data_IF_720245711642
#
_entry.id   IF_720245711642
#
_cell.length_a   1.000
_cell.length_b   1.000
_cell.length_c   1.000
_cell.angle_alpha   90.00
_cell.angle_beta   90.00
_cell.angle_gamma   90.00
#
_symmetry.space_group_name_H-M   'P 1'
#
loop_
_entity.id
_entity.type
_entity.pdbx_description
1 polymer ?
#
# COMPACT_ATOMS: atom_id res chain seq x y z
N UNK A 1 -3.71 -7.27 -19.85
CA UNK A 1 -3.85 -7.74 -18.55
C UNK A 1 -4.89 -9.04 -17.98
N UNK A 2 -5.76 -8.58 -18.67
CA UNK A 2 -7.21 -10.09 -18.27
C UNK A 2 -6.84 -11.30 -18.47
N UNK A 3 -5.81 -11.46 -19.61
CA UNK A 3 -5.09 -13.01 -20.29
C UNK A 3 -3.74 -13.37 -19.35
N UNK A 4 -3.51 -12.10 -19.10
CA UNK A 4 -1.80 -12.45 -17.46
C UNK A 4 -2.18 -12.75 -16.59
N UNK A 5 -3.38 -12.47 -15.72
CA UNK A 5 -4.15 -12.66 -14.79
C UNK A 5 -4.58 -14.03 -14.33
N UNK A 6 -5.25 -14.56 -15.43
CA UNK A 6 -5.71 -16.05 -15.70
C UNK A 6 -4.42 -17.03 -15.81
N UNK A 7 -3.66 -16.37 -16.74
CA UNK A 7 -2.27 -17.39 -16.99
C UNK A 7 -1.89 -17.65 -15.78
N UNK A 8 -1.33 -16.78 -14.91
CA UNK A 8 -0.87 -16.74 -13.69
C UNK A 8 -1.53 -17.48 -12.47
N UNK A 9 -2.93 -17.64 -12.78
CA UNK A 9 -4.02 -18.00 -11.83
C UNK A 9 -3.81 -19.33 -12.51
N UNK A 10 -4.19 -20.34 -13.25
CA UNK A 10 -3.64 -21.27 -13.90
C UNK A 10 -2.35 -22.03 -13.70
N UNK A 11 -1.13 -21.29 -14.19
CA UNK A 11 0.18 -21.54 -13.66
C UNK A 11 -0.20 -22.01 -12.25
N UNK A 12 0.00 -21.29 -11.09
CA UNK A 12 -0.32 -21.29 -9.95
C UNK A 12 -0.73 -22.16 -9.63
N UNK A 13 -2.00 -22.47 -9.78
CA UNK A 13 -3.08 -23.85 -9.57
C UNK A 13 -2.55 -24.91 -10.24
N UNK A 14 -1.68 -24.98 -11.16
CA UNK A 14 -1.06 -26.56 -12.32
C UNK A 14 0.09 -26.76 -11.03
N UNK A 15 0.88 -25.84 -10.82
CA UNK A 15 1.98 -25.71 -9.96
C UNK A 15 1.89 -26.40 -8.50
N UNK A 16 0.89 -25.87 -7.99
CA UNK A 16 0.09 -26.52 -7.00
C UNK A 16 -0.17 -27.93 -6.99
N UNK A 17 -0.85 -28.50 -7.61
CA UNK A 17 -1.34 -29.24 -8.24
C UNK A 17 0.21 -30.26 -8.31
N UNK A 18 0.73 -29.77 -9.06
CA UNK A 18 1.95 -30.73 -9.49
C UNK A 18 2.85 -31.06 -8.50
N UNK A 19 3.03 -30.49 -7.57
CA UNK A 19 3.80 -29.96 -6.07
C UNK A 19 3.24 -30.83 -4.91
N UNK A 20 1.86 -31.11 -5.19
CA UNK A 20 1.06 -31.66 -4.09
C UNK A 20 0.66 -33.17 -4.51
N UNK A 21 1.30 -33.73 -6.12
CA UNK A 21 1.16 -35.06 -6.32
C UNK A 21 2.08 -36.30 -5.75
N UNK A 22 3.11 -35.65 -5.66
CA UNK A 22 3.77 -36.62 -4.70
C UNK A 22 3.46 -37.09 -3.49
N UNK A 23 2.90 -36.22 -2.38
CA UNK A 23 1.93 -35.89 -1.19
C UNK A 23 1.13 -37.17 -1.27
N UNK A 24 0.14 -37.22 -2.65
CA UNK A 24 -1.07 -37.83 -2.78
C UNK A 24 -0.40 -39.30 -3.15
N UNK A 25 0.68 -39.44 -3.73
CA UNK A 25 1.53 -41.17 -4.61
C UNK A 25 2.20 -41.63 -3.15
N UNK A 26 1.99 -40.99 -1.82
CA UNK A 26 2.75 -41.16 -0.58
C UNK A 26 4.61 -41.56 -0.58
N UNK A 27 5.06 -40.57 -1.25
CA UNK A 27 6.17 -40.22 -2.05
C UNK A 27 6.75 -39.03 -1.42
N UNK A 28 6.08 -38.67 -0.62
CA UNK A 28 6.30 -37.54 0.30
C UNK A 28 5.60 -37.24 1.70
N UNK A 29 6.10 -37.21 2.60
CA UNK A 29 5.00 -36.97 3.63
C UNK A 29 4.19 -35.58 4.55
N UNK A 30 3.05 -35.64 4.51
CA UNK A 30 1.81 -33.83 4.36
C UNK A 30 2.83 -32.91 5.11
N UNK A 31 3.09 -33.33 6.13
CA UNK A 31 4.34 -32.44 6.78
C UNK A 31 5.26 -32.26 6.65
N UNK A 32 6.55 -32.20 5.52
CA UNK A 32 7.32 -32.33 5.10
C UNK A 32 7.05 -31.44 3.72
N UNK A 33 5.55 -31.21 3.29
CA UNK A 33 5.21 -30.78 2.04
C UNK A 33 4.77 -29.52 2.55
N UNK A 34 4.18 -29.10 3.90
CA UNK A 34 3.87 -27.74 4.58
C UNK A 34 4.70 -27.30 5.00
N UNK A 35 6.08 -27.68 5.38
CA UNK A 35 7.21 -27.12 6.33
C UNK A 35 8.34 -27.12 5.29
N UNK A 36 8.81 -27.80 4.02
CA UNK A 36 9.86 -27.58 3.51
C UNK A 36 9.59 -26.46 2.30
N UNK A 37 10.63 -25.60 2.32
CA UNK A 37 10.69 -24.41 1.31
C UNK A 37 11.04 -25.14 -0.20
N UNK A 38 10.27 -24.98 -1.30
CA UNK A 38 11.08 -25.58 -2.58
C UNK A 38 10.80 -24.39 -3.84
N UNK A 39 11.30 -24.56 -4.95
CA UNK A 39 11.14 -23.70 -6.11
C UNK A 39 10.18 -24.59 -6.74
N UNK A 40 9.30 -23.76 -7.56
CA UNK A 40 8.57 -24.63 -8.55
C UNK A 40 9.26 -25.53 -9.35
N UNK A 41 8.49 -26.29 -9.74
CA UNK A 41 9.10 -26.76 -11.35
C UNK A 41 10.31 -27.77 -10.85
N UNK A 42 11.29 -27.34 -10.58
CA UNK A 42 12.69 -27.72 -10.62
C UNK A 42 13.56 -26.92 -9.48
N UNK A 43 14.51 -27.89 -8.87
CA UNK A 43 15.49 -27.25 -7.87
C UNK A 43 16.83 -27.10 -8.49
N UNK A 44 17.18 -27.14 -10.01
CA UNK A 44 18.36 -27.03 -10.77
C UNK A 44 18.43 -25.33 -11.13
N UNK A 45 19.86 -25.32 -10.65
CA UNK A 45 20.23 -23.88 -10.39
C UNK A 45 19.34 -22.80 -9.84
N UNK A 46 19.02 -23.29 -8.29
CA UNK A 46 17.94 -22.64 -7.27
C UNK A 46 18.54 -21.27 -6.90
N UNK A 47 19.74 -21.43 -6.84
CA UNK A 47 21.03 -20.08 -6.41
C UNK A 47 20.47 -19.00 -7.77
N UNK A 48 21.05 -19.43 -8.31
CA UNK A 48 20.45 -18.27 -10.21
C UNK A 48 19.46 -17.84 -10.12
N UNK A 49 18.15 -19.23 -10.20
CA UNK A 49 17.00 -18.33 -10.22
C UNK A 49 16.81 -17.60 -8.86
N UNK A 50 16.76 -17.66 -8.27
CA UNK A 50 16.11 -16.52 -7.02
C UNK A 50 17.22 -15.47 -7.40
N UNK A 51 18.29 -15.40 -7.37
CA UNK A 51 18.65 -14.01 -7.94
C UNK A 51 18.52 -13.00 -8.95
N UNK A 52 18.41 -14.11 -9.94
CA UNK A 52 17.63 -13.04 -11.13
C UNK A 52 16.18 -13.22 -10.71
N UNK A 53 15.17 -13.83 -10.34
CA UNK A 53 13.96 -13.58 -9.59
C UNK A 53 14.04 -12.17 -8.65
N UNK A 54 14.91 -12.25 -7.80
CA UNK A 54 15.25 -10.67 -6.85
C UNK A 54 15.46 -9.62 -8.19
N UNK A 55 16.05 -9.58 -8.48
CA UNK A 55 16.40 -8.38 -9.90
C UNK A 55 15.69 -8.26 -9.97
N UNK A 56 14.58 -9.08 -11.16
CA UNK A 56 13.40 -9.07 -11.69
C UNK A 56 12.29 -8.24 -11.02
N UNK A 57 12.34 -8.99 -9.64
CA UNK A 57 11.02 -7.98 -8.58
C UNK A 57 11.55 -6.24 -8.55
N UNK A 58 12.67 -6.43 -8.21
CA UNK A 58 13.30 -4.80 -7.64
C UNK A 58 13.55 -3.64 -9.42
N UNK A 59 13.55 -4.55 -10.50
CA UNK A 59 12.72 -3.85 -11.67
C UNK A 59 11.58 -3.43 -12.02
N UNK A 60 10.70 -4.65 -11.67
CA UNK A 60 9.34 -4.67 -11.51
C UNK A 60 8.80 -3.58 -10.71
N UNK A 61 9.45 -2.99 -9.53
CA UNK A 61 9.26 -1.88 -8.51
C UNK A 61 9.62 -0.69 -9.02
N UNK A 62 10.69 -0.62 -9.68
CA UNK A 62 11.60 0.74 -10.16
C UNK A 62 10.44 0.96 -11.62
N UNK A 63 10.11 -0.02 -12.04
CA UNK A 63 8.67 0.37 -13.65
C UNK A 63 7.46 0.95 -12.81
N UNK A 64 7.25 0.09 -11.66
CA UNK A 64 5.79 0.35 -11.13
C UNK A 64 5.92 1.86 -10.30
N UNK A 65 6.77 2.26 -9.73
CA UNK A 65 6.86 3.16 -9.48
C UNK A 65 7.58 4.42 -10.00
N UNK A 66 8.17 4.40 -11.42
CA UNK A 66 7.72 5.08 -12.69
C UNK A 66 6.81 5.47 -13.39
N UNK A 67 5.90 4.60 -13.61
CA UNK A 67 4.55 4.91 -14.28
C UNK A 67 3.91 5.36 -13.16
N UNK A 68 3.57 5.18 -11.86
CA UNK A 68 2.76 5.20 -10.97
C UNK A 68 3.06 7.06 -10.37
N UNK A 69 4.61 7.52 -10.50
CA UNK A 69 4.62 9.02 -10.37
C UNK A 69 4.44 9.84 -11.27
N UNK A 70 5.45 9.31 -12.60
CA UNK A 70 4.79 9.89 -13.69
C UNK A 70 3.69 10.25 -14.14
N UNK A 71 2.96 9.37 -14.40
CA UNK A 71 1.18 9.63 -14.90
C UNK A 71 0.52 9.65 -14.04
N UNK A 72 1.02 10.14 -13.18
CA UNK A 72 -0.28 10.95 -11.52
C UNK A 72 0.32 12.81 -11.97
N UNK A 73 1.34 12.66 -12.67
CA UNK A 73 1.71 14.31 -12.81
C UNK A 73 1.18 14.88 -14.27
N UNK A 74 0.79 15.99 -14.25
CA UNK A 74 0.62 16.81 -15.35
C UNK A 74 1.29 16.37 -17.10
N UNK A 75 2.11 15.75 -16.92
CA UNK A 75 2.77 15.28 -18.11
C UNK A 75 2.11 14.44 -18.73
N UNK A 76 0.73 13.82 -18.42
CA UNK A 76 0.03 12.64 -19.27
C UNK A 76 -0.90 13.67 -19.92
N UNK A 77 -1.38 15.11 -19.69
CA UNK A 77 -1.89 15.78 -20.18
C UNK A 77 -1.44 16.12 -21.41
N UNK A 78 -0.03 16.27 -21.08
CA UNK A 78 0.89 17.55 -22.67
C UNK A 78 1.27 15.89 -23.58
N UNK A 79 1.26 14.82 -22.92
CA UNK A 79 1.71 13.50 -23.40
C UNK A 79 0.63 12.38 -23.62
N UNK A 80 -0.40 12.72 -24.22
CA UNK A 80 -1.43 11.75 -24.40
C UNK A 80 -0.80 10.15 -24.87
N UNK A 81 0.24 10.33 -25.25
CA UNK A 81 0.91 9.06 -26.06
C UNK A 81 1.65 8.38 -24.98
N UNK A 82 2.13 8.69 -24.23
CA UNK A 82 2.50 8.10 -23.14
C UNK A 82 1.76 7.57 -22.31
N UNK A 83 0.97 7.76 -21.80
CA UNK A 83 -0.35 7.35 -21.31
C UNK A 83 -0.85 6.14 -22.00
N UNK A 84 -1.09 6.51 -22.73
CA UNK A 84 -2.06 5.30 -24.75
C UNK A 84 -1.04 4.65 -24.91
N UNK A 85 0.30 4.50 -25.47
CA UNK A 85 1.11 3.50 -25.75
C UNK A 85 2.37 3.34 -24.90
N UNK A 86 3.29 4.29 -24.23
CA UNK A 86 4.12 3.48 -23.49
C UNK A 86 3.60 3.13 -22.05
N UNK A 87 2.59 3.69 -21.36
CA UNK A 87 2.68 2.88 -19.94
C UNK A 87 1.76 1.33 -19.82
N UNK A 88 0.79 1.08 -20.81
CA UNK A 88 0.91 -0.20 -20.85
C UNK A 88 2.04 -1.06 -21.23
N UNK A 89 2.88 -0.91 -22.50
CA UNK A 89 4.06 -1.57 -22.73
C UNK A 89 5.06 -1.94 -20.90
N UNK A 90 5.27 -0.91 -20.64
CA UNK A 90 5.91 -0.68 -18.84
C UNK A 90 4.80 -1.74 -18.05
N UNK A 91 3.95 -1.46 -17.55
CA UNK A 91 2.61 -2.34 -17.44
C UNK A 91 2.68 -3.88 -17.46
N UNK A 92 3.14 -4.34 -18.59
CA UNK A 92 3.61 -5.68 -19.47
C UNK A 92 4.46 -5.84 -18.81
N UNK A 93 5.89 -5.52 -18.87
CA UNK A 93 7.44 -4.97 -18.25
C UNK A 93 7.06 -5.72 -17.16
N UNK A 94 6.27 -4.75 -16.33
CA UNK A 94 5.91 -5.19 -14.85
C UNK A 94 5.84 -5.92 -14.11
N UNK A 95 4.69 -6.56 -14.80
CA UNK A 95 3.66 -7.69 -14.43
C UNK A 95 4.76 -9.22 -15.04
N UNK A 96 5.26 -9.08 -15.97
CA UNK A 96 6.35 -9.83 -16.50
C UNK A 96 7.44 -10.51 -15.32
N UNK A 97 7.92 -8.76 -14.65
CA UNK A 97 8.97 -8.94 -13.89
C UNK A 97 8.57 -10.11 -12.57
N UNK A 98 7.22 -9.81 -12.22
CA UNK A 98 6.35 -10.02 -11.12
C UNK A 98 5.90 -11.42 -11.08
N UNK A 99 5.69 -11.61 -12.44
CA UNK A 99 5.30 -13.46 -12.97
C UNK A 99 6.74 -14.12 -12.80
N UNK A 100 7.96 -13.46 -13.53
CA UNK A 100 9.08 -14.26 -13.33
C UNK A 100 9.55 -14.77 -11.94
N UNK A 101 9.08 -13.57 -11.17
CA UNK A 101 9.99 -14.03 -9.52
C UNK A 101 8.60 -14.65 -8.92
N UNK A 102 7.43 -14.70 -9.05
CA UNK A 102 6.41 -15.30 -8.70
C UNK A 102 6.90 -16.73 -8.57
N UNK A 103 6.64 -17.64 -9.93
CA UNK A 103 6.95 -18.98 -10.83
C UNK A 103 8.01 -19.44 -10.37
N UNK A 104 9.11 -18.68 -10.70
CA UNK A 104 10.34 -18.95 -11.42
C UNK A 104 11.60 -18.46 -9.90
N UNK A 105 11.61 -17.26 -9.35
CA UNK A 105 12.09 -16.76 -8.32
C UNK A 105 11.90 -17.18 -6.95
N UNK A 106 10.92 -17.27 -6.73
CA UNK A 106 10.27 -17.70 -5.02
C UNK A 106 10.45 -19.23 -4.57
N UNK A 107 11.13 -19.32 -3.33
CA UNK A 107 10.57 -20.55 -2.65
C UNK A 107 8.96 -21.14 -1.95
N UNK A 108 8.63 -22.33 -2.55
CA UNK A 108 7.16 -22.00 -1.56
C UNK A 108 7.09 -23.36 -0.95
N UNK A 109 6.85 -23.55 0.22
CA UNK A 109 6.05 -24.40 1.07
C UNK A 109 4.71 -24.67 0.86
N UNK A 110 3.99 -25.71 1.42
CA UNK A 110 2.44 -26.04 1.10
C UNK A 110 1.87 -24.69 1.74
N UNK A 111 2.16 -24.09 3.09
CA UNK A 111 1.19 -23.19 3.53
C UNK A 111 1.80 -21.65 2.53
N UNK A 112 2.71 -21.08 2.34
CA UNK A 112 2.72 -20.32 1.29
C UNK A 112 2.47 -20.57 0.07
N UNK A 113 2.23 -21.52 -0.64
CA UNK A 113 1.10 -22.05 -1.35
C UNK A 113 0.01 -21.38 -1.18
N UNK A 114 -0.93 -22.21 -0.32
CA UNK A 114 -2.61 -22.18 -0.26
C UNK A 114 -2.55 -20.67 0.18
N UNK A 115 -1.60 -19.90 1.26
CA UNK A 115 -1.72 -18.34 1.41
C UNK A 115 -1.69 -17.67 -0.10
N UNK A 116 -0.64 -17.53 -0.59
CA UNK A 116 -0.55 -17.21 -2.04
C UNK A 116 -1.30 -17.48 -2.98
N UNK A 117 -2.17 -18.70 -3.04
CA UNK A 117 -3.17 -19.02 -4.22
C UNK A 117 -4.60 -18.66 -3.59
N UNK A 118 -4.85 -18.20 -2.17
CA UNK A 118 -6.06 -17.70 -1.52
C UNK A 118 -5.76 -16.27 -1.76
N UNK A 119 -4.97 -15.25 -1.39
CA UNK A 119 -4.78 -14.06 -1.81
C UNK A 119 -4.99 -13.47 -2.74
N UNK A 120 -4.29 -14.27 -3.88
CA UNK A 120 -4.52 -14.24 -5.62
C UNK A 120 -5.99 -14.56 -5.77
N UNK A 121 -6.60 -15.91 -5.26
CA UNK A 121 -7.91 -15.81 -5.82
C UNK A 121 -8.95 -14.57 -5.50
N UNK A 122 -8.95 -14.11 -4.00
CA UNK A 122 -9.59 -13.02 -3.77
C UNK A 122 -9.64 -12.22 -4.44
N UNK A 123 -7.88 -11.43 -4.91
CA UNK A 123 -7.75 -10.55 -5.18
C UNK A 123 -8.40 -10.50 -6.92
N UNK A 124 -8.10 -11.26 -7.34
CA UNK A 124 -8.89 -11.75 -8.90
C UNK A 124 -10.62 -12.04 -8.54
N UNK A 125 -11.08 -12.43 -7.87
CA UNK A 125 -12.32 -12.51 -7.72
C UNK A 125 -12.95 -10.90 -7.49
N UNK A 126 -12.39 -10.03 -6.62
CA UNK A 126 -12.68 -8.54 -7.00
C UNK A 126 -12.17 -7.81 -7.97
N UNK A 127 -11.32 -7.86 -8.66
CA UNK A 127 -10.84 -7.57 -9.74
C UNK A 127 -11.78 -7.67 -10.72
N UNK A 128 -12.56 -8.80 -10.91
CA UNK A 128 -13.50 -9.54 -11.78
C UNK A 128 -14.41 -8.55 -11.83
N UNK A 129 -14.87 -8.03 -10.38
CA UNK A 129 -16.42 -8.01 -10.24
C UNK A 129 -16.48 -5.96 -10.24
N UNK A 130 -15.31 -5.79 -9.80
CA UNK A 130 -15.30 -4.80 -9.05
C UNK A 130 -14.15 -3.60 -10.74
N UNK A 131 -13.56 -4.11 -11.04
CA UNK A 131 -12.34 -3.78 -12.14
C UNK A 131 -11.67 -2.98 -11.93
N UNK A 132 -10.67 -3.30 -10.54
CA UNK A 132 -10.20 -2.03 -9.62
C UNK A 132 -9.00 -2.86 -9.52
N UNK A 133 -7.84 -2.57 -10.89
CA UNK A 133 -6.40 -3.34 -10.96
C UNK A 133 -5.58 -2.98 -9.93
N UNK A 134 -5.98 -2.20 -9.07
CA UNK A 134 -4.92 -1.92 -7.91
C UNK A 134 -4.94 -2.75 -7.34
N UNK A 135 -5.82 -3.20 -6.91
CA UNK A 135 -5.67 -4.68 -5.65
C UNK A 135 -5.38 -5.61 -6.46
N UNK A 136 -5.43 -5.63 -7.66
CA UNK A 136 -4.72 -7.11 -7.85
C UNK A 136 -3.27 -7.06 -8.40
N UNK A 137 -2.59 -5.85 -8.83
CA UNK A 137 -1.62 -5.25 -8.40
C UNK A 137 -0.71 -5.06 -7.70
N UNK A 138 -1.12 -4.68 -6.08
CA UNK A 138 -0.73 -4.62 -4.92
C UNK A 138 -0.49 -6.19 -4.18
N UNK A 139 -1.64 -7.06 -4.44
CA UNK A 139 -1.51 -8.67 -4.42
C UNK A 139 -0.01 -8.86 -5.58
N UNK A 140 -0.31 -9.42 -6.38
CA UNK A 140 0.81 -9.50 -7.16
C UNK A 140 2.03 -9.26 -6.81
N UNK A 141 2.28 -7.60 -6.52
CA UNK A 141 3.59 -7.71 -5.89
C UNK A 141 3.73 -7.83 -4.29
N UNK A 142 3.28 -8.28 -3.48
CA UNK A 142 3.25 -9.14 -2.33
C UNK A 142 3.55 -10.11 -2.36
N UNK A 143 3.04 -10.63 -3.40
CA UNK A 143 3.38 -12.65 -3.84
C UNK A 143 4.80 -12.20 -4.17
N UNK A 144 5.18 -11.39 -5.30
CA UNK A 144 6.42 -11.15 -5.44
C UNK A 144 7.75 -10.56 -4.51
N UNK A 145 7.23 -10.31 -3.44
CA UNK A 145 7.87 -9.69 -2.83
C UNK A 145 8.46 -10.59 -1.72
N UNK A 146 8.22 -11.70 -1.83
CA UNK A 146 8.55 -12.79 -0.84
C UNK A 146 10.04 -13.01 -1.40
N UNK A 147 10.73 -13.46 -0.48
CA UNK A 147 12.56 -13.74 -0.51
C UNK A 147 13.34 -12.71 -0.57
N UNK A 148 12.68 -11.27 -1.06
CA UNK A 148 13.10 -10.27 -1.44
C UNK A 148 13.49 -9.61 0.05
N UNK A 149 14.89 -8.72 0.15
CA UNK A 149 14.84 -8.42 1.46
C UNK A 149 14.33 -6.81 1.20
N UNK A 150 13.56 -6.60 2.46
CA UNK A 150 13.02 -4.98 2.26
C UNK A 150 13.59 -3.72 2.07
N UNK A 151 14.94 -4.12 2.50
CA UNK A 151 16.06 -2.87 2.10
C UNK A 151 16.61 -2.57 0.89
N UNK A 152 16.31 -3.74 0.28
CA UNK A 152 16.65 -3.63 -1.63
C UNK A 152 15.71 -3.28 -1.98
N UNK A 153 14.09 -3.34 -1.84
CA UNK A 153 12.86 -3.28 -2.42
C UNK A 153 12.93 -1.60 -1.96
N UNK A 154 13.19 -0.96 -0.65
CA UNK A 154 12.98 0.35 -0.21
C UNK A 154 13.78 1.04 -1.38
N UNK A 155 15.33 0.20 -1.56
CA UNK A 155 16.56 1.40 -2.50
C UNK A 155 15.84 1.17 -3.45
N UNK A 156 15.22 0.81 -4.24
CA UNK A 156 14.96 0.18 -6.01
C UNK A 156 13.58 1.44 -5.33
N UNK A 157 12.76 1.81 -4.51
CA UNK A 157 12.19 2.61 -5.08
C UNK A 157 12.25 3.69 -5.03
N UNK A 158 13.15 4.25 -3.75
CA UNK A 158 13.98 5.57 -3.43
C UNK A 158 14.91 5.92 -4.84
N UNK A 159 15.58 4.52 -5.23
CA UNK A 159 16.51 5.06 -6.65
C UNK A 159 15.68 5.58 -7.54
N UNK A 160 13.90 5.04 -7.68
CA UNK A 160 13.73 5.22 -9.26
C UNK A 160 12.53 7.11 -8.94
N UNK A 161 11.41 6.63 -7.44
CA UNK A 161 10.90 7.41 -7.28
C UNK A 161 11.26 8.96 -6.98
N UNK A 162 12.32 9.00 -6.46
CA UNK A 162 13.17 10.40 -6.26
C UNK A 162 13.75 11.48 -7.51
N UNK A 163 14.24 10.48 -7.79
CA UNK A 163 14.72 10.92 -9.58
C UNK A 163 13.48 11.39 -10.66
N UNK A 164 12.11 10.85 -10.28
CA UNK A 164 10.95 11.02 -11.18
C UNK A 164 10.32 11.55 -10.94
N UNK A 165 10.23 12.09 -9.32
CA UNK A 165 9.07 13.36 -8.87
C UNK A 165 10.38 14.49 -8.74
N UNK A 166 11.66 14.56 -8.59
CA UNK A 166 12.42 15.53 -9.66
C UNK A 166 12.84 15.64 -11.03
N UNK A 167 12.31 14.90 -11.70
CA UNK A 167 12.53 14.91 -13.08
C UNK A 167 10.86 15.84 -13.38
N UNK A 168 9.60 15.63 -12.87
CA UNK A 168 7.97 15.89 -12.86
C UNK A 168 8.22 17.64 -12.37
N UNK A 169 9.09 17.64 -11.19
CA UNK A 169 9.34 19.29 -10.82
C UNK A 169 10.36 19.91 -12.07
N UNK A 170 11.20 19.59 -12.45
CA UNK A 170 11.76 20.12 -13.39
C UNK A 170 10.92 20.40 -14.09
N UNK A 171 10.19 19.49 -15.22
CA UNK A 171 9.50 19.98 -16.06
C UNK A 171 8.35 20.87 -16.18
N UNK A 172 7.95 20.93 -14.37
CA UNK A 172 7.16 21.95 -14.20
C UNK A 172 7.79 23.17 -14.37
N UNK A 173 8.92 23.40 -13.74
CA UNK A 173 9.83 24.83 -13.40
C UNK A 173 9.97 25.04 -15.01
N UNK A 174 10.57 24.11 -15.56
CA UNK A 174 10.96 24.77 -16.60
C UNK A 174 9.35 24.97 -17.78
N UNK A 175 8.08 25.11 -17.01
CA UNK A 175 7.28 25.24 -17.83
C UNK A 175 7.00 24.39 -19.03
N UNK A 176 7.03 23.47 -19.04
CA UNK A 176 7.58 22.40 -20.52
C UNK A 176 6.18 21.51 -19.98
N UNK A 177 5.25 21.14 -19.05
CA UNK A 177 4.52 20.44 -18.26
C UNK A 177 3.31 21.16 -17.67
N UNK A 178 2.22 21.57 -18.28
CA UNK A 178 1.18 22.37 -18.26
C UNK A 178 1.23 23.24 -16.62
N UNK A 179 1.54 24.17 -16.12
CA UNK A 179 1.26 25.08 -15.03
C UNK A 179 0.04 24.15 -14.02
N UNK A 180 0.43 24.33 -12.88
CA UNK A 180 -0.48 24.18 -11.36
C UNK A 180 -1.90 24.56 -11.99
N UNK A 181 -2.78 24.02 -12.42
CA UNK A 181 -4.25 24.72 -12.71
C UNK A 181 -4.49 25.50 -11.53
N UNK A 182 -5.23 26.80 -11.13
CA UNK A 182 -5.27 27.37 -9.92
C UNK A 182 -6.30 26.37 -8.88
N UNK A 183 -5.61 25.37 -8.15
CA UNK A 183 -6.32 25.08 -6.84
C UNK A 183 -6.38 25.84 -5.80
N UNK A 184 -7.44 26.65 -5.92
CA UNK A 184 -7.82 27.95 -4.76
C UNK A 184 -8.65 27.01 -4.01
N UNK A 185 -8.43 27.13 -2.47
CA UNK A 185 -9.21 26.62 -1.57
C UNK A 185 -9.47 27.78 -0.28
N UNK A 186 -10.38 28.30 -0.21
CA UNK A 186 -10.78 29.43 0.91
C UNK A 186 -9.65 30.45 0.31
N UNK A 187 -9.50 30.95 -0.66
CA UNK A 187 -8.45 32.39 -0.65
C UNK A 187 -7.18 31.99 -0.87
N UNK A 188 -6.75 30.61 -0.69
CA UNK A 188 -5.49 30.30 -0.81
C UNK A 188 -5.00 29.25 -1.64
N UNK A 189 -3.71 29.25 -2.41
CA UNK A 189 -3.59 28.95 -3.62
C UNK A 189 -2.94 27.75 -3.01
N UNK A 190 -2.44 26.72 -3.65
CA UNK A 190 -2.05 25.62 -3.55
C UNK A 190 -0.98 25.01 -4.36
N UNK A 191 0.39 24.90 -4.07
CA UNK A 191 1.14 24.43 -4.68
C UNK A 191 1.16 22.77 -5.10
N UNK A 192 0.91 22.98 -6.37
CA UNK A 192 1.20 21.35 -6.85
C UNK A 192 2.41 20.49 -7.46
N UNK A 193 3.31 21.20 -7.98
CA UNK A 193 4.95 21.11 -8.39
C UNK A 193 4.61 19.62 -9.76
N UNK A 194 3.86 20.07 -10.54
CA UNK A 194 3.57 19.64 -11.96
C UNK A 194 2.43 18.45 -11.85
N UNK A 195 1.63 17.98 -10.67
CA UNK A 195 0.26 17.16 -10.94
C UNK A 195 -0.86 18.07 -10.38
N UNK A 196 -1.51 16.84 -10.88
CA UNK A 196 -2.59 17.48 -11.32
C UNK A 196 -3.98 17.22 -9.78
N UNK A 197 -3.19 17.52 -8.37
CA UNK A 197 -4.22 17.92 -7.28
C UNK A 197 -2.44 17.78 -6.20
N UNK A 198 -2.83 18.77 -5.45
CA UNK A 198 -1.81 18.75 -4.10
C UNK A 198 -1.86 17.38 -3.29
N UNK A 199 -3.13 16.55 -3.23
CA UNK A 199 -2.65 15.30 -2.19
C UNK A 199 -2.20 14.44 -3.21
N UNK A 200 -2.10 14.72 -4.58
CA UNK A 200 -1.08 13.78 -4.88
C UNK A 200 0.02 13.99 -5.32
N UNK A 201 0.70 14.99 -5.28
CA UNK A 201 2.34 15.36 -4.90
C UNK A 201 2.13 15.00 -3.23
N UNK A 202 1.81 15.37 -2.52
CA UNK A 202 1.60 14.94 -1.22
C UNK A 202 1.78 13.67 -0.53
N UNK A 203 1.09 12.90 -1.19
CA UNK A 203 0.57 11.40 -1.40
C UNK A 203 1.85 10.65 -1.73
N UNK A 204 2.78 10.77 -2.82
CA UNK A 204 4.18 10.46 -3.27
C UNK A 204 5.36 11.03 -2.74
N UNK A 205 5.41 12.25 -2.49
CA UNK A 205 6.06 12.42 -1.04
C UNK A 205 6.16 11.71 0.02
N UNK A 206 5.34 11.69 0.89
CA UNK A 206 4.85 10.58 1.70
C UNK A 206 5.54 9.36 1.64
N UNK A 207 4.99 8.61 0.64
CA UNK A 207 5.17 7.04 0.29
C UNK A 207 7.24 7.34 0.09
N UNK A 208 7.98 8.67 -0.22
CA UNK A 208 9.25 8.43 -0.09
C UNK A 208 9.66 8.39 1.04
N UNK A 209 9.21 9.32 1.93
CA UNK A 209 9.28 9.25 3.40
C UNK A 209 9.33 8.17 4.30
N UNK A 210 8.25 7.70 3.65
CA UNK A 210 7.60 5.79 4.41
C UNK A 210 8.83 5.26 4.05
N UNK A 211 9.34 4.87 2.62
CA UNK A 211 10.48 4.30 2.19
C UNK A 211 11.83 4.53 2.76
N UNK A 212 12.46 5.89 2.84
CA UNK A 212 13.37 6.15 3.64
C UNK A 212 13.65 5.52 4.88
N UNK A 213 12.17 6.13 5.84
CA UNK A 213 12.13 5.48 7.23
C UNK A 213 12.23 4.13 7.72
N UNK A 214 12.13 3.01 6.41
CA UNK A 214 11.93 1.80 6.19
C UNK A 214 13.17 1.68 5.74
N UNK A 215 13.73 2.23 5.46
CA UNK A 215 15.52 1.60 4.79
C UNK A 215 16.29 2.12 6.02
N UNK A 216 16.04 3.00 6.66
CA UNK A 216 16.84 2.98 7.91
C UNK A 216 16.83 2.94 8.89
N UNK A 217 15.48 2.28 9.26
CA UNK A 217 15.09 1.76 10.43
C UNK A 217 15.17 2.21 11.90
N UNK A 218 16.22 0.80 12.64
CA UNK A 218 16.95 1.22 13.74
C UNK A 218 18.18 2.20 13.96
N UNK A 219 18.56 2.33 12.12
CA UNK A 219 19.57 3.43 11.90
C UNK A 219 19.35 4.61 11.86
N UNK A 220 17.89 4.82 11.67
CA UNK A 220 17.44 6.70 11.70
C UNK A 220 17.95 6.84 12.82
N UNK A 221 18.95 8.70 12.42
CA UNK A 221 19.12 9.75 13.01
C UNK A 221 18.06 11.04 13.76
N UNK A 222 18.91 11.14 14.99
CA UNK A 222 17.58 12.80 15.01
C UNK A 222 17.55 13.61 14.10
N UNK A 223 19.10 13.94 13.40
CA UNK A 223 18.96 14.70 12.42
C UNK A 223 17.98 14.83 11.08
N UNK A 224 18.28 13.39 10.79
CA UNK A 224 17.18 12.53 9.59
C UNK A 224 15.84 13.01 10.50
N UNK A 225 14.89 12.44 11.82
CA UNK A 225 13.89 12.35 12.53
C UNK A 225 13.76 14.30 12.35
N UNK A 226 14.50 15.35 12.47
CA UNK A 226 14.43 15.87 11.91
C UNK A 226 13.95 16.38 10.17
N UNK A 227 14.60 16.09 9.68
CA UNK A 227 14.49 16.53 8.07
C UNK A 227 13.10 15.90 7.76
N UNK A 228 12.34 14.51 8.45
CA UNK A 228 11.45 14.28 8.35
C UNK A 228 10.28 15.19 8.27
N UNK A 229 10.77 16.12 9.80
CA UNK A 229 9.88 16.82 9.95
C UNK A 229 9.84 18.32 9.19
N UNK A 230 11.07 18.69 8.81
CA UNK A 230 10.55 19.69 7.66
C UNK A 230 10.36 19.38 6.95
N UNK A 231 10.30 18.01 5.87
CA UNK A 231 9.09 17.88 4.96
C UNK A 231 7.45 17.74 5.25
N UNK A 232 7.25 17.68 6.57
CA UNK A 232 6.19 17.96 7.08
C UNK A 232 5.67 19.25 7.25
N UNK A 233 6.68 20.23 7.70
CA UNK A 233 6.44 21.72 7.43
C UNK A 233 6.01 22.03 6.06
N UNK A 234 6.91 21.46 4.82
CA UNK A 234 7.07 21.87 3.59
C UNK A 234 5.79 21.44 3.12
N UNK A 235 5.39 20.49 3.50
CA UNK A 235 3.87 19.84 2.68
C UNK A 235 2.43 20.67 3.61
N UNK A 236 2.64 21.34 4.76
CA UNK A 236 1.95 21.84 5.26
C UNK A 236 1.45 23.41 4.59
N UNK A 237 2.77 23.91 3.81
CA UNK A 237 2.68 25.44 3.87
C UNK A 237 2.87 25.79 2.17
N UNK A 238 3.45 24.66 1.70
CA UNK A 238 3.68 24.13 0.05
C UNK A 238 2.63 23.90 -0.93
N UNK A 239 2.26 22.59 -0.76
CA UNK A 239 1.49 21.96 -1.10
C UNK A 239 -0.30 21.96 -0.61
N UNK A 240 0.46 22.90 1.22
CA UNK A 240 -1.39 22.72 1.72
C UNK A 240 -1.86 21.24 1.96
N UNK A 241 -1.16 19.86 1.72
CA UNK A 241 -1.74 18.61 1.78
C UNK A 241 -1.59 18.35 3.20
N UNK A 242 -2.85 18.75 3.69
CA UNK A 242 -2.79 18.50 5.27
C UNK A 242 -2.89 17.13 5.96
N UNK A 243 -3.27 16.02 5.07
CA UNK A 243 -3.34 14.35 4.88
C UNK A 243 -1.82 14.01 5.56
N UNK A 244 -1.22 14.13 4.40
CA UNK A 244 -0.08 14.11 4.16
C UNK A 244 0.95 14.72 5.47
N UNK A 245 1.37 15.53 5.38
CA UNK A 245 1.49 16.79 6.55
C UNK A 245 1.47 15.91 7.86
N UNK A 246 -0.17 15.99 8.19
CA UNK A 246 -0.14 15.17 9.93
C UNK A 246 0.54 14.18 9.89
N UNK A 247 0.28 13.47 9.33
CA UNK A 247 0.68 11.60 8.97
C UNK A 247 2.26 11.86 9.16
N UNK A 248 2.54 12.44 8.32
CA UNK A 248 4.35 13.29 8.56
C UNK A 248 4.50 13.41 10.03
N UNK A 249 3.71 14.45 10.65
CA UNK A 249 4.12 14.57 11.96
C UNK A 249 3.72 13.57 12.68
N UNK A 250 2.81 12.59 13.12
CA UNK A 250 2.41 12.15 13.44
C UNK A 250 3.35 10.43 13.29
N UNK A 251 4.10 10.47 12.27
CA UNK A 251 5.19 9.51 12.06
C UNK A 251 6.44 9.98 12.63
N UNK A 252 6.80 11.42 12.86
CA UNK A 252 7.84 11.69 13.50
C UNK A 252 7.61 11.34 15.11
N UNK A 253 6.60 11.60 15.56
CA UNK A 253 5.94 11.10 16.68
C UNK A 253 6.15 10.20 17.37
N UNK A 254 5.87 9.10 16.75
CA UNK A 254 6.04 7.67 16.47
C UNK A 254 7.33 7.05 16.73
N UNK A 255 8.24 7.79 15.83
CA UNK A 255 9.89 7.16 15.82
C UNK A 255 10.07 7.82 16.82
N UNK A 256 10.25 8.81 17.25
CA UNK A 256 10.89 9.92 18.42
C UNK A 256 10.37 8.82 19.64
N UNK A 257 9.22 8.31 19.64
CA UNK A 257 9.00 7.32 20.77
C UNK A 257 9.67 6.11 20.75
N UNK A 258 9.35 5.29 19.58
CA UNK A 258 10.08 4.51 19.06
C UNK A 258 11.61 4.17 19.91
N UNK A 259 12.49 5.35 19.40
CA UNK A 259 13.91 5.40 19.75
C UNK A 259 14.04 5.72 21.25
N UNK A 260 13.38 6.42 21.91
CA UNK A 260 13.11 6.71 23.46
C UNK A 260 12.69 5.40 23.98
N UNK A 261 11.85 4.63 23.71
CA UNK A 261 11.54 3.30 24.16
C UNK A 261 13.16 2.65 23.64
N UNK A 262 13.70 2.18 22.50
CA UNK A 262 14.43 1.51 22.60
C UNK A 262 16.25 2.37 23.49
N UNK A 263 16.09 3.48 23.48
CA UNK A 263 17.22 3.91 24.36
C UNK A 263 16.97 3.58 25.73
N UNK A 264 15.83 3.23 26.38
CA UNK A 264 15.08 2.91 27.66
C UNK A 264 15.86 1.20 27.74
N UNK A 265 16.39 0.73 27.09
CA UNK A 265 16.02 -1.25 26.89
C UNK A 265 14.95 -1.80 26.63
N UNK A 266 13.87 -1.14 26.34
CA UNK A 266 12.42 -1.43 26.41
C UNK A 266 11.87 -2.34 24.87
N UNK A 267 12.75 -2.85 24.01
CA UNK A 267 12.78 -3.91 23.35
C UNK A 267 11.29 -4.82 22.70
N UNK A 268 10.88 -5.57 23.36
CA UNK A 268 10.09 -6.08 22.92
C UNK A 268 8.75 -5.74 23.36
N UNK A 269 7.93 -5.92 22.69
CA UNK A 269 6.36 -5.34 22.97
C UNK A 269 5.62 -6.42 23.89
N UNK A 270 5.08 -5.57 25.57
CA UNK A 270 4.48 -6.15 26.18
C UNK A 270 3.03 -6.92 24.96
N UNK A 271 2.60 -8.01 25.55
CA UNK A 271 1.22 -8.08 24.94
C UNK A 271 -0.15 -7.45 24.94
N UNK A 272 -0.52 -6.54 26.11
CA UNK A 272 -1.55 -5.69 25.80
C UNK A 272 -0.73 -4.64 25.09
N UNK A 273 0.27 -4.15 24.76
CA UNK A 273 1.07 -2.98 24.03
C UNK A 273 0.85 -3.58 22.93
N UNK A 274 1.26 -4.57 21.83
CA UNK A 274 0.76 -4.82 20.94
C UNK A 274 -0.69 -5.60 20.73
N UNK A 275 -1.24 -5.99 21.72
CA UNK A 275 -3.06 -5.81 21.20
C UNK A 275 -3.62 -4.61 21.07
N UNK A 276 -3.01 -3.03 21.96
CA UNK A 276 -3.85 -2.35 21.51
C UNK A 276 -3.28 -1.11 20.42
N UNK A 277 -1.75 -1.53 19.93
CA UNK A 277 -1.40 -0.97 18.40
C UNK A 277 -2.16 -1.93 17.21
N UNK A 278 -2.75 -3.21 17.84
CA UNK A 278 -3.53 -4.30 16.72
C UNK A 278 -4.72 -3.79 16.50
N UNK A 279 -5.86 -3.07 17.93
CA UNK A 279 -6.67 -2.49 18.12
C UNK A 279 -7.39 -1.67 17.59
N UNK A 280 -6.29 -0.65 17.02
CA UNK A 280 -6.44 0.13 16.08
C UNK A 280 -6.85 0.07 14.63
N UNK A 281 -6.51 -1.08 13.68
CA UNK A 281 -7.24 -1.58 12.83
C UNK A 281 -8.95 -1.46 13.30
N UNK A 282 -9.48 -2.49 13.97
CA UNK A 282 -10.87 -2.85 14.12
C UNK A 282 -11.84 -1.40 14.23
N UNK A 283 -10.83 -0.72 15.01
CA UNK A 283 -11.46 0.63 15.53
C UNK A 283 -11.75 1.71 14.34
N UNK A 284 -10.57 1.98 13.72
CA UNK A 284 -10.69 2.58 12.68
C UNK A 284 -11.73 2.43 11.80
N UNK A 285 -11.67 0.75 11.33
CA UNK A 285 -12.95 0.35 10.57
C UNK A 285 -14.41 0.89 11.22
N UNK A 286 -14.37 0.52 12.20
CA UNK A 286 -15.91 0.72 13.47
C UNK A 286 -15.87 2.24 13.50
N UNK A 287 -15.31 2.89 13.12
CA UNK A 287 -15.66 4.51 12.85
C UNK A 287 -15.56 5.16 11.70
N UNK A 288 -15.57 4.11 10.73
CA UNK A 288 -15.84 4.70 9.33
C UNK A 288 -17.11 3.93 9.13
N UNK A 289 -17.44 3.28 9.83
CA UNK A 289 -18.65 2.37 9.41
C UNK A 289 -19.61 3.72 9.97
N UNK A 290 -19.38 3.96 11.36
CA UNK A 290 -20.37 4.03 12.26
C UNK A 290 -20.64 5.53 12.12
N UNK A 291 -19.91 6.12 12.28
CA UNK A 291 -19.76 8.33 12.59
C UNK A 291 -20.71 8.08 11.08
N UNK A 292 -20.82 7.76 9.42
CA UNK A 292 -21.95 8.48 8.88
C UNK A 292 -23.02 8.22 9.26
N UNK A 293 -23.29 7.55 10.35
CA UNK A 293 -24.72 6.44 10.47
C UNK A 293 -25.24 7.67 11.71
N UNK A 294 -24.74 8.49 12.25
CA UNK A 294 -25.36 9.65 12.86
C UNK A 294 -25.38 11.07 12.45
N UNK A 295 -25.14 11.24 10.60
CA UNK A 295 -25.62 12.23 9.90
C UNK A 295 -27.17 12.02 9.54
N UNK A 296 -27.81 13.12 10.05
CA UNK A 296 -29.28 13.30 9.79
C UNK A 296 -29.95 13.91 8.71
N UNK A 297 -28.86 15.02 8.40
CA UNK A 297 -29.40 15.55 7.12
C UNK A 297 -28.47 16.14 6.28
N UNK A 298 -28.65 15.98 5.12
CA UNK A 298 -28.04 16.22 4.00
C UNK A 298 -28.47 17.15 2.91
N UNK A 299 -28.24 18.12 2.70
CA UNK A 299 -28.64 19.23 1.51
C UNK A 299 -28.41 18.16 0.59
N UNK A 300 -28.20 18.66 -0.92
CA UNK A 300 -27.21 17.80 -2.39
C UNK A 300 -25.77 18.09 -2.43
N UNK A 301 -25.34 19.14 -0.98
CA UNK A 301 -23.84 19.60 -1.10
C UNK A 301 -23.16 19.61 0.56
N UNK A 302 -24.06 18.68 1.24
CA UNK A 302 -23.55 18.07 2.70
C UNK A 302 -23.26 19.06 3.42
N UNK A 303 -23.97 20.29 3.51
CA UNK A 303 -23.93 21.61 4.29
C UNK A 303 -24.67 21.46 5.69
N UNK A 304 -25.16 20.25 6.14
CA UNK A 304 -26.38 20.15 7.21
C UNK A 304 -26.13 18.57 7.86
N UNK A 305 -25.34 18.22 8.58
CA UNK A 305 -24.90 17.05 9.48
C UNK A 305 -25.14 17.46 10.71
N UNK A 306 -25.89 16.46 11.02
CA UNK A 306 -26.40 16.15 12.21
C UNK A 306 -25.75 16.99 13.73
N UNK A 307 -25.52 16.40 14.84
CA UNK A 307 -24.92 17.12 16.17
C UNK A 307 -23.83 17.84 15.81
N UNK A 308 -23.49 19.34 16.23
CA UNK A 308 -22.56 20.59 16.13
C UNK A 308 -20.87 19.82 16.33
N UNK A 309 -21.14 18.73 17.06
CA UNK A 309 -19.67 18.41 17.07
C UNK A 309 -19.64 17.24 15.40
N UNK A 310 -20.12 16.40 15.46
CA UNK A 310 -19.84 15.93 14.29
C UNK A 310 -19.64 16.71 12.90
N UNK A 311 -20.17 18.01 12.84
CA UNK A 311 -20.08 18.77 12.11
C UNK A 311 -18.68 19.74 12.20
N UNK A 312 -17.89 19.86 13.29
CA UNK A 312 -16.64 20.62 13.68
C UNK A 312 -15.74 18.74 13.19
N UNK A 313 -15.93 17.61 13.56
CA UNK A 313 -15.26 16.78 12.98
C UNK A 313 -15.09 16.56 11.68
N UNK A 314 -16.26 16.36 10.87
CA UNK A 314 -16.26 16.24 9.24
C UNK A 314 -15.48 17.56 8.42
N UNK A 315 -15.75 18.82 9.35
CA UNK A 315 -14.82 19.59 8.57
C UNK A 315 -13.36 19.32 9.01
N UNK A 316 -13.12 19.31 9.93
CA UNK A 316 -11.47 18.41 10.09
C UNK A 316 -11.23 17.44 9.07
N UNK A 317 -12.04 16.19 8.80
CA UNK A 317 -11.60 15.37 8.15
C UNK A 317 -11.78 15.58 6.89
N UNK A 318 -12.00 17.45 6.60
CA UNK A 318 -12.86 16.85 4.83
C UNK A 318 -13.85 16.91 4.21
N UNK A 319 -14.82 16.09 4.67
CA UNK A 319 -15.93 15.95 4.55
C UNK A 319 -15.77 14.15 4.41
N UNK A 320 -15.03 13.65 5.29
CA UNK A 320 -14.92 12.39 4.59
C UNK A 320 -16.05 11.94 5.38
N UNK A 321 -16.67 11.85 6.82
CA UNK A 321 -17.84 11.14 7.17
C UNK A 321 -19.06 11.51 6.42
N UNK A 322 -19.64 13.04 5.59
CA UNK A 322 -20.38 13.01 4.99
C UNK A 322 -20.22 12.36 3.65
N UNK A 323 -19.18 12.36 2.99
CA UNK A 323 -19.12 11.58 1.88
C UNK A 323 -19.01 10.25 2.03
N UNK A 324 -19.03 9.41 3.21
CA UNK A 324 -19.51 7.98 3.37
C UNK A 324 -20.54 7.88 3.57
N UNK A 325 -21.47 8.63 4.47
CA UNK A 325 -23.02 8.66 3.89
C UNK A 325 -23.80 8.90 3.13
N UNK A 326 -22.97 9.83 2.01
CA UNK A 326 -23.70 9.80 0.39
C UNK A 326 -23.81 8.55 -0.44
N UNK A 327 -22.73 7.88 0.03
CA UNK A 327 -21.87 6.25 -0.49
C UNK A 327 -23.38 5.44 0.19
N UNK A 328 -23.58 5.72 1.35
CA UNK A 328 -24.60 4.78 2.11
C UNK A 328 -25.98 4.82 1.12
N UNK A 329 -26.32 5.93 1.00
CA UNK A 329 -27.79 5.97 0.53
C UNK A 329 -27.47 5.88 -1.21
N UNK A 330 -26.40 5.66 -1.35
CA UNK A 330 -26.57 5.29 -3.10
C UNK A 330 -26.18 4.38 -3.76
N UNK A 331 -25.26 3.22 -2.76
CA UNK A 331 -24.78 2.48 -3.31
C UNK A 331 -25.26 1.08 -2.19
N UNK A 332 -25.53 -0.17 -2.68
CA UNK A 332 -25.50 -1.24 -2.21
C UNK A 332 -23.99 -2.05 -1.99
N UNK A 333 -23.89 -2.88 -0.35
CA UNK A 333 -22.38 -3.09 -0.41
C UNK A 333 -22.97 -4.80 -0.96
N UNK A 334 -22.00 -5.01 -1.47
CA UNK A 334 -21.67 -6.09 -3.10
C UNK A 334 -20.78 -7.16 -1.80
N UNK A 335 -20.57 -8.79 -1.55
CA UNK A 335 -20.06 -9.00 -1.47
C UNK A 335 -18.68 -8.89 -1.63
N UNK A 336 -17.84 -9.70 -3.14
CA UNK A 336 -16.81 -9.00 -4.14
C UNK A 336 -16.79 -7.61 -4.17
N UNK A 337 -17.50 -6.80 -3.95
CA UNK A 337 -17.24 -5.33 -4.53
C UNK A 337 -18.04 -5.29 -5.97
N UNK A 338 -17.55 -4.15 -6.53
CA UNK A 338 -18.26 -3.43 -7.67
C UNK A 338 -17.50 -2.39 -8.33
N UNK A 339 -17.93 -1.93 -9.14
CA UNK A 339 -17.63 -0.90 -10.26
C UNK A 339 -18.41 0.36 -9.98
N UNK A 340 -17.30 1.41 -8.91
CA UNK A 340 -18.58 2.56 -9.02
C UNK A 340 -18.52 3.34 -10.10
N UNK A 341 -19.11 4.53 -10.05
CA UNK A 341 -18.93 5.54 -10.90
C UNK A 341 -17.90 6.85 -10.36
N UNK A 342 -17.34 7.51 -11.05
CA UNK A 342 -16.21 8.29 -10.44
C UNK A 342 -16.55 9.27 -9.21
N UNK A 343 -17.73 9.44 -8.83
CA UNK A 343 -18.41 9.62 -7.94
C UNK A 343 -19.35 9.41 -6.76
N UNK A 344 -19.29 9.16 -5.42
CA UNK A 344 -19.00 10.26 -4.80
C UNK A 344 -17.59 9.99 -4.69
N UNK A 345 -16.56 10.81 -4.16
CA UNK A 345 -15.06 10.58 -4.06
C UNK A 345 -14.87 9.79 -2.81
N UNK A 346 -14.99 8.95 -2.82
CA UNK A 346 -14.38 7.67 -1.23
C UNK A 346 -12.71 7.83 -0.98
N UNK A 347 -12.89 8.93 -0.31
CA UNK A 347 -11.14 9.05 -0.11
C UNK A 347 -10.67 8.34 1.65
N UNK A 348 -11.87 7.36 1.98
CA UNK A 348 -11.56 7.16 3.62
C UNK A 348 -11.38 5.56 3.18
N UNK A 349 -10.38 4.38 3.31
CA UNK A 349 -9.80 3.78 2.57
C UNK A 349 -10.76 2.38 3.06
N UNK A 350 -11.49 2.07 4.90
CA UNK A 350 -12.36 1.32 5.20
C UNK A 350 -13.83 1.44 4.19
N UNK A 351 -14.11 2.61 3.89
CA UNK A 351 -15.74 2.59 2.90
C UNK A 351 -14.99 2.52 1.76
N UNK A 352 -14.24 3.03 1.29
CA UNK A 352 -13.55 2.54 -0.04
C UNK A 352 -13.38 1.07 -0.71
N UNK A 353 -12.88 0.46 0.88
CA UNK A 353 -13.08 -1.18 0.12
C UNK A 353 -13.77 -1.58 0.85
N UNK A 354 -15.11 -1.27 1.28
CA UNK A 354 -16.00 -2.12 1.57
C UNK A 354 -17.05 -1.72 0.37
N UNK A 355 -17.26 -0.54 -0.39
CA UNK A 355 -17.92 -0.51 -1.84
C UNK A 355 -17.15 -1.37 -2.70
N UNK A 356 -15.90 -0.70 -3.13
CA UNK A 356 -15.12 -1.35 -4.46
C UNK A 356 -14.93 -2.65 -4.27
N UNK A 357 -14.38 -3.35 -2.79
CA UNK A 357 -13.83 -4.80 -2.77
C UNK A 357 -14.39 -5.32 -2.36
N UNK A 358 -15.69 -5.17 -1.47
CA UNK A 358 -16.64 -5.99 -0.80
C UNK A 358 -15.78 -6.19 0.66
N UNK A 359 -17.16 -6.48 1.18
CA UNK A 359 -17.02 -7.07 2.98
C UNK A 359 -15.97 -8.21 2.90
N UNK A 360 -15.47 -9.15 2.01
CA UNK A 360 -14.62 -10.00 2.28
C UNK A 360 -12.94 -9.55 2.24
N UNK A 361 -12.98 -8.33 1.45
CA UNK A 361 -11.18 -8.13 1.01
C UNK A 361 -11.06 -7.04 2.32
N UNK A 362 -12.20 -6.58 2.86
CA UNK A 362 -11.79 -5.38 4.18
C UNK A 362 -11.49 -6.86 4.99
N UNK A 363 -11.92 -7.81 5.88
CA UNK A 363 -11.79 -8.91 6.39
C UNK A 363 -10.71 -8.88 5.90
N UNK A 364 -10.17 -9.40 4.76
CA UNK A 364 -8.29 -9.93 4.75
C UNK A 364 -7.78 -9.58 4.89
N UNK A 365 -7.77 -7.49 4.56
CA UNK A 365 -7.12 -6.83 4.63
C UNK A 365 -6.78 -6.36 5.97
N UNK A 366 -7.98 -6.18 6.72
CA UNK A 366 -8.13 -6.05 8.51
C UNK A 366 -7.36 -7.44 9.21
N UNK A 367 -7.46 -8.11 8.61
CA UNK A 367 -6.73 -9.42 9.58
C UNK A 367 -5.43 -9.87 9.09
N UNK A 368 -5.10 -9.19 7.87
CA UNK A 368 -3.32 -8.82 7.34
C UNK A 368 -2.53 -7.75 8.12
N UNK A 369 -3.57 -6.51 8.50
CA UNK A 369 -3.11 -5.63 9.32
C UNK A 369 -2.56 -6.20 10.65
N UNK A 370 -3.81 -6.33 11.24
CA UNK A 370 -3.83 -6.98 12.57
C UNK A 370 -2.66 -8.13 12.72
N UNK A 371 -2.53 -8.73 12.15
CA UNK A 371 -1.34 -10.16 12.24
C UNK A 371 0.00 -9.23 12.00
N UNK A 372 0.50 -8.22 11.10
CA UNK A 372 1.68 -7.79 10.95
C UNK A 372 1.98 -6.66 11.99
N UNK A 373 0.77 -5.83 12.57
CA UNK A 373 1.23 -5.17 13.67
C UNK A 373 1.08 -5.96 14.77
N UNK A 374 0.43 -6.97 15.12
CA UNK A 374 0.96 -8.07 16.51
C UNK A 374 2.03 -8.30 16.22
N UNK A 375 2.51 -9.01 15.20
CA UNK A 375 3.83 -9.54 15.04
C UNK A 375 4.82 -8.48 15.18
N UNK A 376 4.88 -7.53 14.65
CA UNK A 376 5.89 -6.02 14.56
C UNK A 376 6.42 -5.84 15.79
N UNK A 377 5.01 -5.23 16.68
CA UNK A 377 5.03 -4.96 18.07
C UNK A 377 5.59 -6.35 19.06
N UNK A 378 5.26 -7.15 19.04
CA UNK A 378 5.82 -8.55 19.96
C UNK A 378 7.45 -8.63 19.56
N UNK A 379 8.22 -8.25 18.19
CA UNK A 379 9.24 -8.46 18.38
C UNK A 379 10.28 -7.38 18.47
N UNK A 380 9.23 -5.50 18.72
CA UNK A 380 10.25 -4.91 19.14
C UNK A 380 10.43 -3.64 18.26
N UNK A 381 9.84 -4.65 16.88
CA UNK A 381 10.39 -3.45 15.50
C UNK A 381 9.01 -1.75 15.75
N UNK A 382 9.50 -1.62 16.07
CA UNK A 382 8.58 -0.33 16.39
C UNK A 382 8.24 0.75 15.39
N UNK A 383 9.75 0.75 14.58
CA UNK A 383 9.70 1.17 13.22
C UNK A 383 8.64 1.11 12.27
N UNK A 384 8.44 -0.32 12.23
CA UNK A 384 7.54 -1.03 11.21
C UNK A 384 6.06 -0.98 11.85
N UNK A 385 5.75 -0.72 12.91
CA UNK A 385 4.86 -0.23 13.57
C UNK A 385 4.19 1.30 13.34
N UNK A 386 5.70 1.60 13.73
CA UNK A 386 5.15 3.25 13.35
C UNK A 386 4.45 3.79 12.05
N UNK A 387 5.20 2.89 11.24
CA UNK A 387 4.66 2.99 9.45
C UNK A 387 3.39 2.45 9.24
N UNK A 388 3.40 1.55 9.85
CA UNK A 388 1.84 0.94 9.93
C UNK A 388 0.48 1.39 10.26
N UNK A 389 0.94 1.88 11.63
CA UNK A 389 0.03 2.83 12.05
C UNK A 389 -0.17 4.42 11.21
N UNK A 390 0.55 5.33 11.02
CA UNK A 390 0.71 6.19 10.21
C UNK A 390 0.05 6.09 8.65
N UNK A 391 0.39 4.81 8.06
CA UNK A 391 -0.76 4.31 7.16
C UNK A 391 -1.84 4.20 7.19
N UNK A 392 -2.43 3.24 8.30
CA UNK A 392 -3.90 3.75 8.61
C UNK A 392 -4.73 4.80 8.84
N UNK A 393 -3.79 6.07 9.70
CA UNK A 393 -4.14 7.22 9.64
C UNK A 393 -4.01 7.80 8.32
N UNK A 394 -3.40 7.61 7.32
CA UNK A 394 -3.28 8.40 6.24
C UNK A 394 -4.41 7.90 5.51
N UNK A 395 -4.68 6.05 5.34
CA UNK A 395 -5.92 5.63 4.75
C UNK A 395 -7.35 6.18 5.50
N UNK A 396 -7.20 6.51 6.58
CA UNK A 396 -8.61 6.82 7.06
C UNK A 396 -9.06 8.20 6.28
N UNK A 397 -8.41 9.07 6.01
CA UNK A 397 -7.94 10.49 5.50
C UNK A 397 -7.70 10.12 3.58
N UNK A 398 -7.38 9.55 3.15
CA UNK A 398 -7.08 9.48 1.60
C UNK A 398 -7.10 7.83 1.09
N UNK A 399 -8.06 7.88 0.07
CA UNK A 399 -8.16 6.22 -0.46
C UNK A 399 -6.65 6.03 -1.76
N UNK A 400 -5.72 6.51 -1.32
CA UNK A 400 -4.42 6.72 -2.43
C UNK A 400 -3.69 5.95 -1.56
N UNK A 401 -3.82 5.97 -0.10
CA UNK A 401 -2.89 4.80 0.44
C UNK A 401 -2.79 3.36 -0.32
N UNK A 402 -3.42 2.92 -1.27
CA UNK A 402 -3.99 1.45 -1.64
C UNK A 402 -2.80 1.13 -2.90
N UNK A 403 -2.09 2.52 -3.35
CA UNK A 403 -0.79 2.12 -4.24
C UNK A 403 0.30 2.21 -3.28
N UNK A 404 1.63 1.55 -3.48
CA UNK A 404 2.44 1.29 -3.52
C UNK A 404 3.65 2.54 -3.36
N UNK A 405 3.22 3.20 -4.19
CA UNK A 405 3.89 4.53 -4.62
C UNK A 405 3.69 5.62 -3.29
N UNK A 406 2.67 5.64 -2.58
CA UNK A 406 2.13 6.68 -1.66
C UNK A 406 2.09 5.86 -0.55
N UNK A 407 2.48 4.35 -0.34
CA UNK A 407 2.50 3.58 0.93
C UNK A 407 3.22 2.35 0.92
N UNK A 408 4.48 2.25 0.58
CA UNK A 408 5.57 1.58 0.41
C UNK A 408 5.72 0.59 1.82
N UNK A 409 4.89 0.82 2.79
CA UNK A 409 4.88 -0.13 3.93
C UNK A 409 3.79 -0.90 3.65
N UNK A 410 2.91 -0.83 2.72
CA UNK A 410 1.96 -2.23 2.71
C UNK A 410 2.63 -3.28 2.24
N UNK A 411 4.09 -3.37 1.57
CA UNK A 411 4.82 -4.21 2.08
C UNK A 411 5.03 -5.10 3.14
N UNK A 412 5.11 -4.56 4.02
CA UNK A 412 5.20 -4.77 5.36
C UNK A 412 4.59 -6.24 5.63
N UNK A 413 3.31 -6.27 5.05
CA UNK A 413 1.94 -7.25 5.27
C UNK A 413 2.48 -8.39 4.24
N UNK A 414 3.48 -8.72 3.44
CA UNK A 414 4.47 -9.82 3.13
C UNK A 414 5.11 -10.69 4.66
N UNK A 415 5.44 -10.01 5.07
CA UNK A 415 6.00 -10.75 6.38
C UNK A 415 4.21 -11.39 7.14
N UNK A 416 3.18 -10.98 6.55
CA UNK A 416 2.03 -11.75 7.98
C UNK A 416 1.84 -12.78 6.70
N UNK A 417 1.07 -12.62 5.36
CA UNK A 417 1.09 -13.12 4.39
C UNK A 417 2.09 -14.68 4.10
N UNK A 418 2.81 -14.46 4.54
CA UNK A 418 3.77 -15.61 4.38
C UNK A 418 5.04 -16.10 5.45
N UNK A 419 4.24 -15.29 6.69
CA UNK A 419 4.98 -15.24 8.25
C UNK A 419 6.20 -15.91 7.99
N UNK A 420 6.95 -15.00 7.36
CA UNK A 420 8.94 -14.69 7.02
C UNK A 420 9.10 -14.80 8.36
N UNK A 421 10.35 -15.35 8.31
CA UNK A 421 11.47 -15.34 9.32
C UNK A 421 12.11 -13.44 9.08
N UNK A 422 11.87 -12.84 10.10
CA UNK A 422 12.56 -11.79 10.99
C UNK A 422 14.15 -11.44 9.72
N UNK A 423 14.54 -12.45 10.03
CA UNK A 423 16.13 -12.39 9.35
C UNK A 423 16.15 -12.24 8.03
N UNK A 424 15.03 -12.86 7.60
CA UNK A 424 15.50 -13.20 6.14
C UNK A 424 14.50 -11.61 5.19
N UNK A 425 13.30 -10.36 5.96
CA UNK A 425 12.80 -9.94 5.73
C UNK A 425 13.12 -8.67 6.02
N UNK A 426 14.09 -8.50 7.04
CA UNK A 426 13.74 -7.06 7.54
C UNK A 426 15.10 -6.88 7.90
N UNK A 427 16.15 -7.64 7.99
CA UNK A 427 18.04 -7.66 8.79
C UNK A 427 18.63 -7.87 7.99
N UNK A 428 18.13 -8.18 6.51
CA UNK A 428 19.61 -8.27 5.64
C UNK A 428 19.61 -6.85 4.41
#
# INVERSE_FOLDING_TARGET
MFGFANGLLAFLALAAVLDFLPVLRHRRSPAVWWGEERLLFTTRYASVRQKYGAWAFLLGVMVYEFIVVFNNSMARENWPWLQTRVSPVLDWVMYLCFGFKILLGTKYNGRSMVCAGLLYFVARWVYFNGQNIWWLGLCVALLAAKDVPLRRVTKAFLACGVPTLALVGLLHFAGIIAPDAASERNGSYRLMFGYGHPNTFGGVMFGLLLAWVLLRRARLTWPELAGVAAVGVFLMIGPKSRSAALCTFLLVLLLALAKLRTRRGLHPGSRPLAALCTATVPVLAAVSYILPLFVVKIGPWANDIGPGWLKKLDDLLTCRISLAWAAYRVFDIKIAGQMLPDWPALDNIFVYLLYLTGPVMVVLVCALMMTALYGYARRGQWQAVACLLVMLAYGYMESQVTHLTSDPALLLLCGAVFALPRERWLDE
#
